data_IF_076848794201
#
_entry.id   IF_076848794201
#
_cell.length_a   1.000
_cell.length_b   1.000
_cell.length_c   1.000
_cell.angle_alpha   90.00
_cell.angle_beta   90.00
_cell.angle_gamma   90.00
#
_symmetry.space_group_name_H-M   'P 1'
#
loop_
_entity.id
_entity.type
_entity.pdbx_description
1 polymer ?
#
# COMPACT_ATOMS: atom_id res chain seq x y z
N UNK A 1 -11.31 -8.97 6.57
CA UNK A 1 -10.35 -7.85 6.47
C UNK A 1 -9.11 -7.80 7.29
N UNK A 2 -8.14 -6.65 7.11
CA UNK A 2 -7.39 -6.36 7.86
C UNK A 2 -8.05 -4.94 8.01
N UNK A 3 -8.73 -4.56 9.42
CA UNK A 3 -9.42 -3.35 10.01
C UNK A 3 -9.08 -1.83 9.88
N UNK A 4 -9.11 -1.47 9.16
CA UNK A 4 -8.94 0.10 8.40
C UNK A 4 -8.21 0.02 6.96
N UNK A 5 -8.42 -0.86 6.27
CA UNK A 5 -7.95 -1.41 5.03
C UNK A 5 -9.28 -1.23 3.92
N UNK A 6 -9.09 -0.34 3.45
CA UNK A 6 -10.71 -0.08 2.66
C UNK A 6 -9.78 -0.98 1.29
N UNK A 7 -10.79 -2.48 0.56
CA UNK A 7 -10.41 -2.98 -0.22
C UNK A 7 -12.15 -2.94 -1.12
N UNK A 8 -11.51 -2.94 -2.49
CA UNK A 8 -12.90 -2.67 -3.87
C UNK A 8 -12.89 -4.17 -4.54
N UNK A 9 -13.61 -4.74 -5.14
CA UNK A 9 -14.35 -5.82 -5.70
C UNK A 9 -13.45 -6.38 -6.97
N UNK A 10 -12.77 -5.07 -7.61
CA UNK A 10 -12.60 -5.15 -9.01
C UNK A 10 -11.00 -5.05 -9.08
N UNK A 11 -10.15 -4.25 -8.43
CA UNK A 11 -8.93 -3.74 -8.32
C UNK A 11 -8.29 -4.79 -7.01
N UNK A 12 -8.84 -5.25 -6.08
CA UNK A 12 -8.33 -6.14 -5.31
C UNK A 12 -9.17 -7.04 -5.35
N UNK A 13 -9.66 -7.50 -6.82
CA UNK A 13 -9.59 -9.00 -7.02
C UNK A 13 -8.33 -10.01 -7.82
N UNK A 14 -8.27 -11.28 -7.29
CA UNK A 14 -6.83 -11.64 -8.45
C UNK A 14 -6.78 -11.54 -9.09
N UNK A 15 -7.72 -11.04 -10.41
CA UNK A 15 -7.41 -10.78 -11.46
C UNK A 15 -6.94 -8.63 -11.62
N UNK A 16 -7.34 -8.11 -11.00
CA UNK A 16 -6.86 -7.17 -10.65
C UNK A 16 -5.75 -6.98 -10.02
N UNK A 17 -5.05 -7.41 -9.39
CA UNK A 17 -4.17 -7.58 -8.72
C UNK A 17 -2.78 -7.80 -9.59
N UNK A 18 -3.69 -9.40 -9.92
CA UNK A 18 -2.04 -9.57 -11.20
C UNK A 18 -2.03 -9.09 -12.17
N UNK A 19 -2.80 -7.97 -12.76
CA UNK A 19 -2.74 -6.98 -13.68
C UNK A 19 -1.61 -5.74 -12.87
N UNK A 20 -2.09 -5.60 -11.93
CA UNK A 20 -0.98 -4.70 -11.28
C UNK A 20 0.31 -4.78 -10.65
N UNK A 21 0.80 -6.03 -10.80
CA UNK A 21 1.95 -6.85 -10.62
C UNK A 21 2.57 -6.95 -11.71
N UNK A 22 2.04 -7.37 -13.04
CA UNK A 22 2.57 -7.33 -14.35
C UNK A 22 2.96 -6.17 -14.56
N UNK A 23 2.28 -4.80 -14.09
CA UNK A 23 2.60 -3.44 -14.81
C UNK A 23 3.58 -3.09 -13.53
N UNK A 24 4.08 -3.51 -12.72
CA UNK A 24 5.22 -3.20 -11.36
C UNK A 24 5.57 -4.37 -10.78
N UNK A 25 6.61 -4.98 -11.79
CA UNK A 25 6.71 -6.26 -11.13
C UNK A 25 7.92 -6.67 -10.34
N UNK A 26 8.86 -5.35 -9.93
CA UNK A 26 9.93 -5.17 -9.15
C UNK A 26 9.61 -4.35 -7.71
N UNK A 27 8.47 -3.86 -7.40
CA UNK A 27 8.01 -2.76 -6.42
C UNK A 27 7.06 -3.50 -5.43
N UNK A 28 6.48 -4.69 -5.53
CA UNK A 28 6.06 -5.07 -4.48
C UNK A 28 6.38 -6.74 -3.75
N UNK A 29 6.04 -6.71 -2.34
CA UNK A 29 6.55 -7.54 -1.59
C UNK A 29 5.69 -8.25 -1.03
N UNK A 30 5.95 -9.38 -0.10
CA UNK A 30 5.60 -10.40 0.85
C UNK A 30 6.83 -10.42 2.13
N UNK A 31 5.83 -10.69 2.92
CA UNK A 31 6.89 -11.19 4.09
C UNK A 31 6.61 -12.32 4.22
N UNK A 32 7.41 -13.21 4.31
CA UNK A 32 7.01 -15.04 4.87
C UNK A 32 7.79 -15.31 5.98
N UNK A 33 7.62 -15.96 6.98
CA UNK A 33 7.71 -16.96 7.83
C UNK A 33 6.91 -18.68 7.42
N UNK A 34 7.94 -19.47 7.80
CA UNK A 34 7.89 -21.08 7.62
C UNK A 34 6.86 -20.88 6.55
N UNK A 35 7.40 -20.53 4.80
CA UNK A 35 6.34 -20.67 4.22
C UNK A 35 5.05 -19.93 3.98
N UNK A 36 4.65 -19.11 4.74
CA UNK A 36 3.55 -18.60 4.86
C UNK A 36 3.66 -17.39 4.92
N UNK A 37 2.59 -16.48 4.19
CA UNK A 37 2.49 -14.84 3.52
C UNK A 37 1.65 -14.40 5.18
N UNK A 38 2.96 -13.93 6.05
CA UNK A 38 2.63 -12.91 7.27
C UNK A 38 2.32 -11.14 6.98
N UNK A 39 2.57 -10.82 5.99
CA UNK A 39 3.02 -9.20 5.38
C UNK A 39 2.84 -9.30 4.07
N UNK A 40 2.23 -8.36 3.32
CA UNK A 40 2.48 -7.98 1.98
C UNK A 40 2.61 -5.92 2.07
N UNK A 41 3.09 -5.97 0.96
CA UNK A 41 3.34 -4.31 0.81
C UNK A 41 2.85 -4.40 -1.04
N UNK A 42 1.70 -3.68 -1.47
CA UNK A 42 1.27 -3.37 -2.65
C UNK A 42 1.91 -2.04 -3.70
N UNK A 43 2.67 -1.87 -3.95
CA UNK A 43 3.08 -0.70 -4.34
C UNK A 43 4.03 -0.43 -6.09
N UNK A 44 3.64 0.65 -6.42
CA UNK A 44 4.06 0.81 -8.01
C UNK A 44 3.50 2.23 -8.39
N UNK A 45 4.00 2.51 -10.25
CA UNK A 45 4.04 3.61 -10.33
C UNK A 45 3.75 3.74 -12.22
N UNK A 46 3.64 4.94 -12.23
CA UNK A 46 4.06 5.27 -14.45
C UNK A 46 4.75 6.20 -14.63
N UNK A 47 5.73 6.07 -13.83
CA UNK A 47 6.98 6.74 -14.20
C UNK A 47 6.98 8.06 -13.25
N UNK A 48 6.05 8.60 -12.93
CA UNK A 48 5.97 10.20 -11.94
C UNK A 48 5.97 9.87 -10.65
N UNK A 49 5.26 9.37 -10.16
CA UNK A 49 5.09 8.92 -8.30
C UNK A 49 4.22 7.64 -8.46
N UNK A 50 5.04 7.01 -7.15
CA UNK A 50 4.94 6.03 -6.87
C UNK A 50 3.49 6.17 -5.59
N UNK A 51 2.83 5.18 -5.76
CA UNK A 51 1.57 5.11 -4.94
C UNK A 51 1.48 3.65 -3.87
N UNK A 52 1.73 3.52 -2.52
CA UNK A 52 1.68 2.68 -1.38
C UNK A 52 0.09 2.30 -1.47
N UNK A 53 -0.55 1.18 -2.15
CA UNK A 53 -1.77 1.15 -1.88
C UNK A 53 -2.38 -0.07 -0.90
N UNK A 54 -1.81 -1.22 -0.76
CA UNK A 54 -2.17 -1.66 0.42
C UNK A 54 -0.16 -1.80 1.22
N UNK A 55 -0.73 -2.21 2.02
CA UNK A 55 0.83 -2.31 3.46
C UNK A 55 -0.24 -3.24 4.12
N UNK A 56 -0.33 -4.39 4.77
CA UNK A 56 -0.80 -5.04 5.88
C UNK A 56 0.09 -5.91 6.73
N UNK A 57 0.19 -6.20 7.88
CA UNK A 57 0.97 -7.57 8.15
C UNK A 57 -0.47 -8.45 9.14
N UNK A 58 -0.62 -9.47 9.00
CA UNK A 58 -1.49 -10.42 10.03
C UNK A 58 -1.32 -9.91 11.54
N UNK A 59 -2.13 -9.77 12.10
CA UNK A 59 -2.18 -9.10 13.71
C UNK A 59 -1.63 -9.75 14.48
N UNK A 60 -1.58 -11.06 14.21
CA UNK A 60 -0.28 -12.10 15.27
C UNK A 60 1.18 -12.07 15.15
N UNK A 61 1.71 -11.01 13.93
CA UNK A 61 2.68 -11.11 13.41
C UNK A 61 2.81 -9.35 13.53
N UNK A 62 2.05 -8.36 14.28
CA UNK A 62 2.53 -6.80 14.05
C UNK A 62 3.12 -6.52 15.01
N UNK A 63 3.74 -5.06 15.75
CA UNK A 63 4.80 -4.69 16.19
C UNK A 63 5.90 -5.69 16.51
N UNK A 64 6.39 -6.29 15.18
CA UNK A 64 7.87 -7.01 15.19
C UNK A 64 8.32 -6.48 14.10
N UNK A 65 8.38 -5.07 13.36
CA UNK A 65 8.97 -4.68 12.96
C UNK A 65 8.70 -4.84 11.12
N UNK A 66 7.98 -5.72 11.08
CA UNK A 66 7.85 -6.70 9.67
C UNK A 66 6.67 -5.56 8.81
N UNK A 67 6.10 -4.85 8.88
CA UNK A 67 5.47 -3.43 7.77
C UNK A 67 6.80 -2.35 7.83
N UNK A 68 7.43 -2.28 8.36
CA UNK A 68 8.47 -1.47 8.37
C UNK A 68 9.73 -2.08 7.77
N UNK A 69 10.21 -3.13 7.65
CA UNK A 69 10.98 -4.20 6.50
C UNK A 69 9.92 -3.79 5.00
N UNK A 70 8.75 -4.31 4.91
CA UNK A 70 8.30 -4.24 3.66
C UNK A 70 8.25 -3.08 3.25
N UNK A 71 7.82 -1.80 3.61
CA UNK A 71 8.25 -0.64 3.35
C UNK A 71 9.37 -0.04 2.64
N UNK A 72 10.38 -0.17 3.62
CA UNK A 72 11.80 -0.03 3.20
C UNK A 72 12.03 -0.60 1.91
N UNK A 73 11.95 -1.96 1.86
CA UNK A 73 12.54 -2.24 0.91
C UNK A 73 11.35 -2.23 -0.61
N UNK A 74 10.22 -2.11 -0.45
CA UNK A 74 9.37 -1.18 -1.26
C UNK A 74 10.06 0.20 -1.92
N UNK A 75 10.20 1.26 -1.09
CA UNK A 75 10.89 2.34 -1.23
C UNK A 75 12.31 2.34 -1.37
N UNK A 76 12.95 1.16 -1.51
CA UNK A 76 14.42 0.91 -2.32
C UNK A 76 13.92 0.39 -3.90
N UNK A 77 13.34 -0.44 -4.13
CA UNK A 77 12.83 -1.19 -5.45
C UNK A 77 12.31 0.23 -6.38
N UNK A 78 11.55 0.96 -5.45
CA UNK A 78 10.67 2.31 -5.99
C UNK A 78 12.20 3.43 -6.36
N UNK A 79 12.87 3.52 -5.79
CA UNK A 79 13.84 3.98 -5.74
C UNK A 79 14.96 3.54 -6.82
N UNK A 80 15.08 2.76 -7.03
CA UNK A 80 15.88 1.86 -8.06
C UNK A 80 15.54 2.02 -9.21
N UNK A 81 13.97 2.09 -9.74
CA UNK A 81 12.77 2.52 -10.84
C UNK A 81 13.13 4.00 -10.95
N UNK A 82 13.98 5.09 -10.61
CA UNK A 82 14.14 6.16 -10.65
C UNK A 82 13.17 7.63 -10.31
N UNK A 83 12.26 6.55 -8.88
CA UNK A 83 11.09 7.03 -8.27
C UNK A 83 11.11 8.49 -7.26
N UNK A 84 11.26 9.52 -7.66
CA UNK A 84 11.75 10.55 -6.44
C UNK A 84 10.52 10.54 -5.15
N UNK A 85 9.45 10.54 -5.67
CA UNK A 85 8.20 10.96 -4.89
C UNK A 85 6.88 9.66 -4.45
N UNK A 86 7.45 9.31 -3.59
CA UNK A 86 5.82 8.17 -2.81
C UNK A 86 4.33 9.07 -2.30
N UNK A 87 3.48 8.37 -2.67
CA UNK A 87 2.15 8.80 -1.89
C UNK A 87 1.13 8.03 -1.55
N UNK A 88 0.16 7.99 -0.69
CA UNK A 88 -0.76 7.11 -0.01
C UNK A 88 -1.96 7.93 0.46
N UNK A 89 -2.92 6.98 0.37
CA UNK A 89 -4.22 7.75 1.26
C UNK A 89 -4.22 6.25 2.37
N UNK A 90 -4.53 7.47 3.97
CA UNK A 90 -4.55 6.25 5.15
C UNK A 90 -6.13 7.26 5.44
N UNK A 91 -6.83 6.82 5.98
CA UNK A 91 -8.42 6.76 6.39
C UNK A 91 -8.36 7.55 7.89
N UNK A 92 -8.84 8.97 7.72
CA UNK A 92 -8.67 9.90 8.51
C UNK A 92 -8.88 9.41 10.17
N UNK A 93 -9.58 8.11 10.13
CA UNK A 93 -9.78 7.72 11.67
C UNK A 93 -9.04 6.23 12.20
N UNK A 94 -8.07 5.91 10.63
CA UNK A 94 -7.50 4.91 11.01
C UNK A 94 -5.93 5.30 12.28
N UNK A 95 -6.25 5.64 13.09
CA UNK A 95 -4.92 5.94 14.13
C UNK A 95 -3.92 5.15 13.86
N UNK A 96 -3.79 4.27 14.30
CA UNK A 96 -2.75 3.17 14.43
C UNK A 96 -2.19 3.51 12.65
N UNK A 97 -3.17 3.18 11.46
CA UNK A 97 -1.84 3.45 10.33
C UNK A 97 -1.29 4.89 10.33
N UNK A 98 -1.95 5.84 10.37
CA UNK A 98 -1.62 7.44 10.59
C UNK A 98 -0.23 7.38 11.67
N UNK A 99 -0.15 6.67 12.60
CA UNK A 99 0.66 6.94 13.78
C UNK A 99 1.90 6.13 12.39
N UNK A 100 1.76 4.73 12.47
CA UNK A 100 2.82 4.21 11.33
C UNK A 100 3.50 4.98 10.52
N UNK A 101 2.65 5.40 9.11
CA UNK A 101 2.91 6.75 8.28
C UNK A 101 3.60 7.50 8.73
N UNK A 102 3.42 8.48 9.50
CA UNK A 102 4.11 9.80 10.44
C UNK A 102 5.60 9.24 11.04
N UNK A 103 5.81 7.90 11.22
CA UNK A 103 6.76 7.41 12.36
C UNK A 103 8.12 7.26 11.11
N UNK A 104 7.67 6.47 9.86
CA UNK A 104 7.98 6.34 9.01
C UNK A 104 8.31 7.56 7.84
N UNK A 105 8.42 8.96 8.02
CA UNK A 105 8.59 10.20 7.58
C UNK A 105 7.63 10.35 6.14
N UNK A 106 6.59 9.82 6.34
CA UNK A 106 5.19 10.51 5.76
C UNK A 106 4.70 11.90 6.43
N UNK A 107 4.18 12.54 5.59
CA UNK A 107 3.87 13.79 6.14
C UNK A 107 2.23 13.67 5.61
N UNK A 108 1.35 14.77 6.32
CA UNK A 108 0.40 15.17 5.71
C UNK A 108 0.39 16.45 4.93
N UNK A 109 -0.21 16.46 3.18
CA UNK A 109 -0.20 17.66 2.43
C UNK A 109 -1.53 18.63 2.99
N UNK A 110 -1.21 19.68 4.21
CA UNK A 110 -2.67 20.25 4.06
C UNK A 110 -2.51 21.41 3.18
N UNK A 111 -1.60 21.48 2.28
CA UNK A 111 -1.58 22.21 0.91
C UNK A 111 -2.60 21.97 -0.33
N UNK A 112 -3.00 20.62 -0.33
CA UNK A 112 -4.13 19.60 -1.12
C UNK A 112 -4.80 19.36 -0.98
N UNK A 113 -6.20 19.43 -1.68
CA UNK A 113 -7.21 18.71 -1.48
C UNK A 113 -7.20 17.59 -2.46
N UNK A 114 -7.37 16.74 -1.65
CA UNK A 114 -7.95 15.30 -2.29
C UNK A 114 -9.45 15.17 -3.30
N UNK A 115 -8.90 15.11 -4.43
CA UNK A 115 -10.38 15.47 -5.82
C UNK A 115 -10.48 13.92 -6.20
N UNK A 116 -10.82 13.07 -6.72
CA UNK A 116 -11.14 11.58 -7.05
C UNK A 116 -12.59 11.67 -8.16
N UNK A 117 -12.51 11.47 -9.25
CA UNK A 117 -14.00 10.80 -9.91
C UNK A 117 -14.10 9.43 -10.15
N UNK A 118 -15.34 9.16 -9.79
CA UNK A 118 -15.47 7.45 -10.66
C UNK A 118 -15.65 7.53 -11.95
N UNK A 119 -14.92 6.75 -12.72
CA UNK A 119 -14.94 6.46 -14.24
C UNK A 119 -15.18 5.66 -14.77
N UNK A 120 -15.57 4.17 -14.33
CA UNK A 120 -16.30 2.92 -14.55
C UNK A 120 -16.92 2.23 -13.11
N UNK A 121 -17.58 0.88 -13.23
CA UNK A 121 -18.47 0.57 -12.35
C UNK A 121 -17.81 -0.35 -11.52
N UNK A 122 -17.74 -0.25 -10.19
CA UNK A 122 -17.10 -1.47 -9.23
C UNK A 122 -18.30 -1.04 -8.03
N UNK A 123 -18.47 -2.87 -7.02
CA UNK A 123 -19.52 -2.68 -6.13
C UNK A 123 -18.74 -1.89 -4.67
N UNK A 124 -18.41 -0.59 -4.74
CA UNK A 124 -17.82 0.19 -3.66
C UNK A 124 -16.46 -0.62 -2.77
N UNK A 125 -15.92 -0.06 -1.84
CA UNK A 125 -15.13 -0.17 -0.50
C UNK A 125 -15.61 -1.55 0.23
N UNK A 126 -15.21 -2.43 0.36
CA UNK A 126 -15.70 -3.30 2.03
C UNK A 126 -13.89 -3.11 2.77
N UNK A 127 -14.83 -3.01 4.14
CA UNK A 127 -13.59 -3.05 5.15
C UNK A 127 -13.69 -3.88 5.69
#
# INVERSE_FOLDING_TARGET
>A
GTPGMGLNDVDDSRAGIDKYLRRNPDTCFVAEEDGRVVGAVLSGHDGRRALIYHLAVREDHQNRGIGEKLLDEALRALRDEGILKVALVVLSNNEKGNAFWEKNGFADRKDLVYRNRQIGEFNGFHT
#
